data_IF_179972869899
#
_entry.id   IF_179972869899
#
_cell.length_a   1.000
_cell.length_b   1.000
_cell.length_c   1.000
_cell.angle_alpha   90.00
_cell.angle_beta   90.00
_cell.angle_gamma   90.00
#
_symmetry.space_group_name_H-M   'P 1'
#
loop_
_entity.id
_entity.type
_entity.pdbx_description
1 polymer ?
#
# COMPACT_ATOMS: atom_id res chain seq x y z
N UNK A 1 3.02 -16.17 10.61
CA UNK A 1 1.49 -16.48 10.89
C UNK A 1 0.63 -15.10 10.48
N UNK A 2 -0.19 -15.85 9.69
CA UNK A 2 -1.42 -14.83 9.17
C UNK A 2 -1.99 -14.17 10.52
N UNK A 3 -2.23 -12.51 9.98
CA UNK A 3 -2.91 -11.79 11.19
C UNK A 3 -4.01 -12.00 11.15
N UNK A 4 -4.87 -12.94 10.39
CA UNK A 4 -6.36 -13.46 10.46
C UNK A 4 -5.92 -14.05 12.06
N UNK A 5 -5.42 -14.80 12.08
CA UNK A 5 -4.98 -16.20 13.52
C UNK A 5 -5.16 -15.06 14.62
N UNK A 6 -4.65 -13.68 14.83
CA UNK A 6 -4.85 -12.70 16.13
C UNK A 6 -5.92 -11.78 16.04
N UNK A 7 -7.24 -12.14 14.78
CA UNK A 7 -8.40 -11.55 15.09
C UNK A 7 -9.03 -12.23 16.22
N UNK A 8 -9.72 -11.38 16.64
CA UNK A 8 -10.89 -11.74 17.99
C UNK A 8 -12.37 -12.73 16.76
N UNK A 9 -12.23 -14.04 17.12
CA UNK A 9 -13.39 -14.45 16.83
C UNK A 9 -14.72 -14.23 17.35
N UNK A 10 -15.65 -13.96 16.69
CA UNK A 10 -17.23 -13.46 17.10
C UNK A 10 -18.14 -15.00 16.78
N UNK A 11 -18.42 -15.77 17.63
CA UNK A 11 -20.03 -16.31 17.07
C UNK A 11 -21.26 -15.31 16.80
N UNK A 12 -21.78 -15.58 15.78
CA UNK A 12 -22.93 -15.46 15.05
C UNK A 12 -23.71 -15.95 14.82
N UNK A 13 -24.91 -15.46 15.72
CA UNK A 13 -26.08 -16.39 15.98
C UNK A 13 -27.11 -16.41 14.54
N UNK A 14 -27.13 -17.21 13.86
CA UNK A 14 -28.08 -16.88 12.24
C UNK A 14 -29.53 -17.53 12.57
N UNK A 15 -29.44 -18.61 13.40
CA UNK A 15 -30.97 -19.12 13.48
C UNK A 15 -30.32 -19.87 15.01
N UNK A 16 -31.84 -20.26 15.26
CA UNK A 16 -31.53 -21.15 16.55
C UNK A 16 -30.77 -22.87 16.76
N UNK A 17 -30.21 -22.74 15.72
CA UNK A 17 -29.68 -23.73 15.44
C UNK A 17 -28.08 -23.79 14.79
N UNK A 18 -27.84 -22.47 13.80
CA UNK A 18 -26.61 -22.38 13.17
C UNK A 18 -25.80 -21.04 13.53
N UNK A 19 -24.61 -21.52 14.53
CA UNK A 19 -23.49 -20.75 14.56
C UNK A 19 -22.29 -20.22 13.44
N UNK A 20 -22.67 -19.47 13.17
CA UNK A 20 -21.25 -19.08 12.29
C UNK A 20 -20.23 -18.56 13.34
N UNK A 21 -19.05 -18.94 12.77
CA UNK A 21 -17.99 -18.30 12.95
C UNK A 21 -17.19 -17.12 12.74
N UNK A 22 -17.17 -15.99 12.78
CA UNK A 22 -16.46 -15.11 12.23
C UNK A 22 -15.33 -14.54 12.40
N UNK A 23 -14.86 -13.56 11.90
CA UNK A 23 -13.95 -12.70 12.68
C UNK A 23 -14.03 -11.41 12.28
N UNK A 24 -13.43 -10.54 13.64
CA UNK A 24 -13.60 -9.49 14.03
C UNK A 24 -12.46 -8.60 13.52
N UNK A 25 -12.69 -8.16 12.26
CA UNK A 25 -12.11 -6.80 11.44
C UNK A 25 -11.66 -5.53 11.83
N UNK A 26 -12.75 -5.31 12.93
CA UNK A 26 -12.29 -3.74 13.73
C UNK A 26 -11.27 -3.60 14.20
N UNK A 27 -10.45 -4.82 14.66
CA UNK A 27 -9.41 -4.81 15.45
C UNK A 27 -7.79 -4.25 14.65
N UNK A 28 -8.01 -4.40 12.94
CA UNK A 28 -6.72 -3.68 12.09
C UNK A 28 -6.95 -2.39 12.89
N UNK A 29 -8.16 -1.18 13.25
CA UNK A 29 -8.16 -0.26 13.07
C UNK A 29 -6.95 0.10 14.90
N UNK A 30 -7.23 -0.48 15.57
CA UNK A 30 -6.40 -0.48 16.86
C UNK A 30 -4.56 -1.13 17.01
N UNK A 31 -4.16 -1.59 15.30
CA UNK A 31 -3.37 -2.52 14.88
C UNK A 31 -2.39 -0.91 14.43
N UNK A 32 -3.32 -0.34 13.91
CA UNK A 32 -2.98 1.05 12.84
C UNK A 32 -2.45 1.91 14.15
N UNK A 33 -3.50 2.35 15.05
CA UNK A 33 -3.09 3.39 16.00
C UNK A 33 -1.81 2.85 16.72
N UNK A 34 -1.92 1.56 17.18
CA UNK A 34 -0.52 1.57 18.03
C UNK A 34 0.72 1.59 16.97
N UNK A 35 0.66 1.07 15.78
CA UNK A 35 1.86 1.39 14.81
C UNK A 35 2.33 3.26 14.70
N UNK A 36 1.01 4.06 14.63
CA UNK A 36 1.38 5.33 15.32
C UNK A 36 1.96 5.78 15.80
N UNK A 37 1.88 5.76 17.13
CA UNK A 37 2.45 5.44 18.60
C UNK A 37 3.73 5.70 18.05
N UNK A 38 4.77 4.64 17.69
CA UNK A 38 6.05 4.77 17.19
C UNK A 38 6.46 5.98 16.61
N UNK A 39 7.99 6.70 17.06
CA UNK A 39 8.00 7.50 16.17
C UNK A 39 9.06 7.26 15.35
N UNK A 40 9.91 8.25 14.30
CA UNK A 40 9.99 7.79 13.32
C UNK A 40 11.34 7.11 13.14
N UNK A 41 11.99 7.39 14.26
CA UNK A 41 13.38 6.58 14.32
C UNK A 41 12.83 4.82 14.27
N UNK A 42 11.94 4.75 15.02
CA UNK A 42 11.13 3.35 14.67
C UNK A 42 11.64 2.40 13.38
N UNK A 43 11.34 3.56 12.49
CA UNK A 43 11.02 3.44 11.08
C UNK A 43 12.25 3.40 10.00
N UNK A 44 12.31 2.64 8.63
CA UNK A 44 13.64 3.30 7.81
C UNK A 44 13.17 2.95 6.68
N UNK A 45 13.44 3.84 5.51
CA UNK A 45 13.57 3.97 4.14
C UNK A 45 13.50 2.63 3.54
N UNK A 46 13.12 1.88 2.26
CA UNK A 46 13.27 0.94 1.89
C UNK A 46 12.05 1.25 0.37
N UNK A 47 13.06 0.47 -0.80
CA UNK A 47 12.61 1.08 -1.95
C UNK A 47 12.13 -0.46 -2.39
N UNK A 48 11.38 -1.15 -2.67
CA UNK A 48 10.64 -2.13 -3.40
C UNK A 48 11.27 -2.86 -4.98
N UNK A 49 12.15 -3.74 -4.89
CA UNK A 49 12.70 -3.85 -6.11
C UNK A 49 11.76 -4.31 -7.18
N UNK A 50 11.62 -4.45 -8.86
CA UNK A 50 10.87 -5.09 -9.68
C UNK A 50 10.64 -5.68 -9.29
N UNK A 51 8.85 -6.67 -9.22
CA UNK A 51 8.60 -7.60 -8.86
C UNK A 51 8.15 -8.31 -7.41
N UNK A 52 9.28 -7.54 -6.75
CA UNK A 52 9.42 -7.75 -4.87
C UNK A 52 8.26 -7.72 -4.54
N UNK A 53 7.68 -9.45 -3.76
CA UNK A 53 6.56 -9.42 -3.31
C UNK A 53 6.63 -8.85 -1.59
N UNK A 54 5.31 -8.39 -1.38
CA UNK A 54 5.34 -8.59 0.82
C UNK A 54 5.99 -9.13 1.65
N UNK A 55 5.94 -10.72 1.30
CA UNK A 55 6.42 -11.68 1.67
C UNK A 55 7.81 -11.72 1.63
N UNK A 56 8.31 -11.47 0.25
CA UNK A 56 9.42 -11.94 -0.42
C UNK A 56 10.36 -10.56 0.82
N UNK A 57 9.74 -9.23 0.66
CA UNK A 57 10.68 -7.75 1.67
C UNK A 57 10.61 -8.62 2.77
N UNK A 58 9.69 -8.85 3.33
CA UNK A 58 9.11 -9.46 5.13
C UNK A 58 10.34 -10.77 5.09
N UNK A 59 10.65 -11.81 4.32
CA UNK A 59 11.66 -12.58 4.26
C UNK A 59 13.01 -12.34 4.53
N UNK A 60 13.08 -11.09 3.52
CA UNK A 60 14.88 -10.67 3.46
C UNK A 60 15.09 -9.92 4.59
N UNK A 61 14.16 -8.80 5.33
CA UNK A 61 14.53 -7.81 6.26
C UNK A 61 14.25 -8.62 7.93
N UNK A 62 13.20 -9.66 7.81
CA UNK A 62 12.98 -10.34 9.05
C UNK A 62 13.04 -11.73 9.24
N UNK A 63 13.70 -12.51 8.23
CA UNK A 63 13.78 -13.75 8.14
C UNK A 63 12.65 -14.48 8.11
N UNK A 64 11.35 -13.55 8.26
CA UNK A 64 10.32 -14.86 7.63
C UNK A 64 8.81 -14.08 7.18
N UNK A 65 8.45 -14.51 6.20
CA UNK A 65 7.28 -14.10 5.57
C UNK A 65 6.14 -13.77 6.56
N UNK A 66 6.18 -13.86 7.69
CA UNK A 66 5.12 -14.04 8.46
C UNK A 66 4.70 -12.34 8.63
N UNK A 67 5.06 -11.47 8.61
CA UNK A 67 5.14 -9.79 8.91
C UNK A 67 4.95 -9.13 7.24
N UNK A 68 4.92 -9.90 6.60
CA UNK A 68 4.42 -9.06 5.80
C UNK A 68 2.73 -8.19 5.55
N UNK A 69 2.40 -8.50 6.61
CA UNK A 69 0.98 -7.43 6.64
C UNK A 69 1.82 -6.57 7.53
N UNK A 70 2.78 -6.87 8.56
CA UNK A 70 3.24 -5.23 9.01
C UNK A 70 3.98 -4.36 7.80
N UNK A 71 4.68 -5.21 6.68
CA UNK A 71 5.12 -3.79 5.68
C UNK A 71 3.72 -3.39 4.96
N UNK A 72 2.57 -3.88 4.96
CA UNK A 72 1.66 -3.29 4.34
C UNK A 72 0.64 -2.23 5.06
N UNK A 73 0.78 -3.11 6.41
CA UNK A 73 -0.25 -1.58 7.01
C UNK A 73 0.46 -0.36 7.59
N UNK A 74 1.73 -0.36 7.83
CA UNK A 74 3.07 0.71 7.88
C UNK A 74 2.57 1.74 7.23
N UNK A 75 2.44 1.19 5.74
CA UNK A 75 2.44 1.85 4.45
C UNK A 75 1.02 2.48 3.90
N UNK A 76 -0.11 1.67 5.02
CA UNK A 76 -1.44 1.95 4.61
C UNK A 76 -1.92 0.99 3.00
N UNK A 77 -1.19 0.08 3.22
CA UNK A 77 -1.90 -0.54 1.86
C UNK A 77 -2.52 -1.37 2.28
N UNK A 78 -3.78 -1.88 1.64
CA UNK A 78 -4.53 -2.95 2.24
C UNK A 78 -5.01 -3.63 0.54
N UNK A 79 -5.03 -3.19 -0.12
CA UNK A 79 -4.66 -4.35 -1.67
C UNK A 79 -3.44 -4.71 -2.22
N UNK A 80 -2.51 -5.38 -2.31
CA UNK A 80 -1.97 -6.13 -3.13
C UNK A 80 -1.61 -5.75 -4.06
N UNK A 81 -2.86 -5.86 -4.79
CA UNK A 81 -3.27 -5.59 -6.44
C UNK A 81 -2.94 -3.56 -6.94
N UNK A 82 -3.33 -3.20 -6.03
CA UNK A 82 -3.85 -1.71 -6.18
C UNK A 82 -2.80 -1.00 -5.50
N UNK A 83 -2.39 -1.02 -4.38
CA UNK A 83 -1.64 -0.27 -3.43
C UNK A 83 -0.07 -0.66 -3.83
N UNK A 84 0.26 -1.79 -4.19
CA UNK A 84 1.27 -2.45 -4.24
C UNK A 84 2.12 -1.74 -5.70
N UNK A 85 3.32 -1.97 -5.93
CA UNK A 85 4.10 -1.41 -7.15
C UNK A 85 4.12 -2.54 -7.76
N UNK A 86 3.54 -1.96 -9.24
CA UNK A 86 3.33 -3.60 -10.58
C UNK A 86 4.61 -3.71 -10.55
N UNK A 87 5.04 -4.83 -11.27
CA UNK A 87 6.41 -5.29 -11.81
C UNK A 87 6.61 -4.41 -13.06
N UNK A 88 7.49 -3.96 -13.75
CA UNK A 88 7.39 -3.95 -15.12
C UNK A 88 6.54 -4.56 -16.16
N UNK A 89 6.51 -5.49 -16.09
CA UNK A 89 5.63 -6.94 -16.92
C UNK A 89 3.97 -6.96 -16.15
N UNK A 90 3.92 -6.47 -15.33
CA UNK A 90 2.36 -5.77 -15.24
C UNK A 90 2.07 -4.43 -14.68
N UNK A 91 3.31 -3.71 -14.97
CA UNK A 91 3.12 -1.89 -15.14
C UNK A 91 2.59 -1.88 -16.68
N UNK A 92 3.35 -2.45 -17.93
CA UNK A 92 2.63 -2.58 -19.02
C UNK A 92 1.63 -3.11 -19.61
N UNK A 93 1.37 -4.22 -19.01
CA UNK A 93 -0.09 -4.80 -19.41
C UNK A 93 -1.28 -4.12 -18.20
N UNK A 94 -0.92 -3.03 -17.30
CA UNK A 94 -1.62 -2.45 -16.90
C UNK A 94 -1.92 -0.67 -18.00
N UNK A 95 -0.99 -0.63 -18.68
CA UNK A 95 -0.86 0.67 -19.66
C UNK A 95 -1.93 -0.03 -20.70
N UNK A 96 -1.81 -1.27 -21.13
CA UNK A 96 -2.29 -1.80 -22.19
C UNK A 96 -3.71 -1.71 -21.78
N UNK A 97 -4.25 -2.10 -21.27
CA UNK A 97 -5.43 -2.57 -20.44
C UNK A 97 -6.18 -1.29 -20.37
N UNK A 98 -5.35 -0.03 -20.14
CA UNK A 98 -6.31 1.24 -19.67
C UNK A 98 -6.44 2.17 -20.55
N UNK A 99 -5.39 1.72 -21.76
CA UNK A 99 -4.90 3.06 -22.83
C UNK A 99 -4.99 2.04 -23.82
N UNK A 100 -5.28 0.79 -24.27
CA UNK A 100 -5.30 0.25 -25.14
C UNK A 100 -3.54 -0.13 -25.85
N UNK A 101 -3.01 1.05 -25.82
CA UNK A 101 -1.49 0.31 -25.90
C UNK A 101 -0.69 1.44 -25.35
N UNK A 102 0.50 0.99 -25.22
CA UNK A 102 1.61 1.79 -24.68
C UNK A 102 1.95 3.26 -25.55
N UNK A 103 1.94 2.69 -27.10
CA UNK A 103 1.74 4.47 -28.13
C UNK A 103 1.27 5.14 -27.63
N UNK A 104 -0.02 5.02 -27.45
CA UNK A 104 -1.21 5.88 -27.25
C UNK A 104 -0.91 6.59 -25.55
N UNK A 105 -0.73 5.98 -24.95
CA UNK A 105 -0.17 6.66 -23.43
C UNK A 105 0.56 7.64 -23.63
N UNK A 106 1.87 7.06 -24.61
CA UNK A 106 3.49 7.89 -24.45
C UNK A 106 2.66 9.42 -25.21
N UNK A 107 1.81 9.10 -25.88
CA UNK A 107 1.56 10.30 -27.17
C UNK A 107 0.38 11.33 -26.42
N UNK A 108 -0.12 10.81 -25.70
CA UNK A 108 -1.02 11.38 -25.06
C UNK A 108 -1.01 11.86 -23.92
N UNK A 109 -0.95 13.02 -23.11
CA UNK A 109 -0.89 14.41 -22.02
C UNK A 109 -1.93 14.27 -21.15
N UNK A 110 -1.55 14.91 -19.94
CA UNK A 110 -1.70 15.34 -18.97
C UNK A 110 -0.73 16.68 -18.86
N UNK A 111 -2.03 18.16 -18.77
CA UNK A 111 -1.36 19.33 -18.94
C UNK A 111 -1.52 19.73 -17.05
N UNK A 112 -0.47 20.58 -16.55
CA UNK A 112 -0.50 21.23 -15.55
C UNK A 112 -0.16 21.98 -15.39
N UNK A 113 -0.49 23.52 -14.46
CA UNK A 113 0.12 24.44 -14.13
C UNK A 113 1.42 24.28 -13.63
N UNK A 114 1.76 25.69 -12.84
CA UNK A 114 2.77 25.51 -11.94
C UNK A 114 2.74 25.47 -10.59
N UNK A 115 1.58 25.34 -10.17
CA UNK A 115 1.16 24.72 -8.63
C UNK A 115 0.71 23.14 -8.39
N UNK A 116 1.09 22.59 -9.95
CA UNK A 116 0.28 20.78 -10.56
C UNK A 116 -0.63 20.47 -10.08
N UNK A 117 -2.03 21.94 -10.68
CA UNK A 117 -3.09 21.15 -10.70
C UNK A 117 -2.97 20.56 -12.00
N UNK A 118 -3.67 19.78 -12.14
CA UNK A 118 -4.50 19.23 -13.86
C UNK A 118 -5.41 20.34 -14.23
N UNK A 119 -5.01 20.61 -15.28
CA UNK A 119 -6.14 21.61 -16.17
C UNK A 119 -5.98 20.91 -18.36
N UNK A 120 -7.41 21.58 -18.08
CA UNK A 120 -7.90 21.54 -19.80
C UNK A 120 -6.65 21.91 -20.65
N UNK A 121 -6.84 21.56 -21.76
CA UNK A 121 -5.90 21.80 -23.30
C UNK A 121 -5.95 23.40 -23.02
N UNK A 122 -7.62 23.82 -23.42
CA UNK A 122 -7.44 25.20 -23.81
C UNK A 122 -7.28 26.03 -22.18
N UNK A 123 -7.05 25.91 -21.29
CA UNK A 123 -6.53 26.98 -20.00
C UNK A 123 -5.23 26.26 -20.18
N UNK A 124 -4.74 25.39 -20.31
CA UNK A 124 -2.90 25.46 -20.63
C UNK A 124 -2.29 26.08 -21.61
N UNK A 125 -2.90 26.54 -22.81
CA UNK A 125 -2.85 27.08 -23.97
C UNK A 125 -2.59 28.55 -23.54
N UNK A 126 -3.51 29.06 -22.45
CA UNK A 126 -3.61 30.42 -22.03
C UNK A 126 -2.20 30.47 -20.92
N UNK A 127 -1.95 29.56 -20.59
CA UNK A 127 -0.79 29.97 -19.65
C UNK A 127 0.50 30.42 -20.11
N UNK A 128 1.31 31.18 -19.49
CA UNK A 128 2.84 31.46 -20.10
C UNK A 128 3.67 30.35 -19.91
N UNK A 129 4.60 30.26 -20.81
CA UNK A 129 5.16 29.18 -21.28
C UNK A 129 6.01 28.74 -19.96
N UNK A 130 6.60 29.72 -19.11
CA UNK A 130 7.28 29.21 -17.99
C UNK A 130 6.28 28.20 -16.59
N UNK A 131 4.83 28.41 -17.09
CA UNK A 131 4.07 28.37 -16.02
C UNK A 131 3.19 26.79 -16.47
N UNK A 132 3.70 26.09 -17.79
CA UNK A 132 3.43 25.05 -18.40
C UNK A 132 4.23 23.61 -18.05
N UNK A 133 3.21 22.77 -17.41
CA UNK A 133 3.65 21.25 -17.41
C UNK A 133 3.31 20.38 -18.25
N UNK A 134 3.59 19.92 -18.73
CA UNK A 134 3.33 18.38 -19.54
C UNK A 134 3.86 16.76 -19.13
N UNK A 135 2.94 16.12 -18.90
CA UNK A 135 3.37 14.90 -18.64
C UNK A 135 2.88 13.58 -19.65
N UNK A 136 3.17 12.60 -19.96
CA UNK A 136 2.26 11.86 -20.75
C UNK A 136 1.67 11.40 -20.00
N UNK A 137 0.73 10.25 -20.19
CA UNK A 137 -0.12 9.11 -19.60
C UNK A 137 0.54 8.16 -19.03
N UNK A 138 1.53 7.88 -19.85
CA UNK A 138 2.84 6.60 -19.56
C UNK A 138 3.27 7.26 -18.60
N UNK A 139 4.17 8.48 -18.46
CA UNK A 139 4.97 9.17 -17.25
C UNK A 139 4.44 9.70 -16.02
N UNK A 140 2.82 9.61 -16.23
CA UNK A 140 1.63 9.71 -15.51
C UNK A 140 1.69 8.94 -14.40
N UNK A 141 1.09 7.43 -15.24
CA UNK A 141 1.42 6.06 -14.56
C UNK A 141 2.86 5.69 -14.14
N UNK A 142 3.95 5.86 -14.64
CA UNK A 142 5.20 5.68 -13.86
C UNK A 142 5.22 6.04 -13.12
N UNK A 143 5.55 7.50 -12.56
CA UNK A 143 5.75 8.03 -11.30
C UNK A 143 4.68 7.91 -10.36
N UNK A 144 2.93 7.14 -10.46
CA UNK A 144 2.97 6.33 -9.62
C UNK A 144 3.01 5.10 -9.28
N UNK A 145 3.14 4.48 -9.83
CA UNK A 145 4.19 3.26 -9.71
C UNK A 145 4.99 3.52 -9.04
N UNK A 146 5.92 4.34 -8.98
CA UNK A 146 7.13 4.34 -8.78
C UNK A 146 7.54 5.07 -7.12
N UNK A 147 6.03 6.23 -7.53
CA UNK A 147 6.15 6.48 -5.87
C UNK A 147 5.54 4.92 -4.91
N UNK A 148 5.17 4.56 -5.32
CA UNK A 148 4.29 2.64 -4.88
C UNK A 148 5.61 1.95 -4.11
N UNK A 149 6.53 2.60 -4.85
CA UNK A 149 7.72 1.59 -4.64
C UNK A 149 8.57 1.75 -3.49
N UNK A 150 8.74 3.34 -2.98
CA UNK A 150 9.34 4.56 -1.59
C UNK A 150 8.60 3.77 -0.53
N UNK A 151 8.71 3.02 0.41
CA UNK A 151 7.87 2.59 1.30
C UNK A 151 8.91 3.14 2.85
N UNK A 152 7.87 2.64 3.37
CA UNK A 152 8.98 2.95 5.14
C UNK A 152 8.73 1.33 5.77
N UNK A 153 9.90 1.07 6.59
CA UNK A 153 9.43 -0.65 7.04
C UNK A 153 10.45 -0.36 8.69
N UNK A 154 9.38 -1.30 9.43
CA UNK A 154 10.04 -1.39 10.75
C UNK A 154 11.71 -1.90 10.95
N UNK A 155 12.53 -0.75 12.11
CA UNK A 155 13.48 -1.45 11.87
C UNK A 155 13.32 -3.16 12.88
N UNK A 156 13.86 -4.02 12.05
CA UNK A 156 14.36 -5.23 12.09
C UNK A 156 14.45 -5.84 13.53
N UNK A 157 15.49 -4.85 14.59
CA UNK A 157 15.66 -5.03 15.68
C UNK A 157 14.26 -4.53 16.78
N UNK A 158 13.07 -3.54 16.02
CA UNK A 158 12.17 -3.61 16.80
C UNK A 158 10.76 -4.60 16.25
N UNK A 159 11.12 -5.34 15.15
CA UNK A 159 9.76 -6.52 15.34
C UNK A 159 9.36 -7.84 15.94
N UNK A 160 9.91 -7.88 17.03
CA UNK A 160 9.72 -9.13 17.61
C UNK A 160 9.03 -8.78 18.51
N UNK A 161 9.50 -7.34 19.15
CA UNK A 161 8.73 -6.34 20.37
C UNK A 161 7.51 -6.19 19.70
N UNK A 162 7.50 -5.48 18.80
CA UNK A 162 6.04 -5.15 17.95
C UNK A 162 5.37 -6.51 18.00
N UNK A 163 5.39 -7.28 17.39
CA UNK A 163 4.67 -8.30 16.99
C UNK A 163 4.08 -8.84 18.68
N UNK A 164 5.16 -9.05 19.27
CA UNK A 164 4.76 -9.38 21.06
C UNK A 164 3.80 -8.37 21.52
N UNK A 165 3.59 -6.63 21.33
CA UNK A 165 2.84 -6.23 21.96
C UNK A 165 1.21 -6.13 21.13
N UNK A 166 1.55 -5.93 20.14
CA UNK A 166 -0.04 -6.55 18.96
C UNK A 166 -0.35 -7.94 19.27
N UNK A 167 0.26 -8.39 20.24
CA UNK A 167 -0.58 -9.97 20.14
C UNK A 167 -1.11 -10.09 21.45
N UNK A 168 -0.57 -9.08 22.62
CA UNK A 168 -1.01 -8.82 24.00
C UNK A 168 -2.62 -7.91 24.08
N UNK A 169 -2.11 -6.66 22.92
CA UNK A 169 -3.41 -5.87 22.67
C UNK A 169 -4.41 -6.60 21.89
N UNK A 170 -4.19 -7.59 21.10
CA UNK A 170 -5.66 -8.50 20.29
C UNK A 170 -6.01 -8.85 21.42
N UNK A 171 -5.41 -9.52 22.40
CA UNK A 171 -6.02 -10.66 23.21
C UNK A 171 -6.73 -9.59 24.54
N UNK A 172 -6.46 -8.50 24.94
CA UNK A 172 -6.78 -7.43 25.86
C UNK A 172 -8.44 -7.45 25.57
N UNK A 173 -8.49 -7.44 24.12
CA UNK A 173 -9.94 -6.98 23.81
C UNK A 173 -10.96 -8.33 23.61
N UNK A 174 -10.95 -9.49 24.61
CA UNK A 174 -11.00 -10.56 24.59
C UNK A 174 -11.83 -10.78 26.44
N UNK A 175 -11.59 -9.80 27.29
CA UNK A 175 -12.35 -9.41 28.50
C UNK A 175 -13.04 -8.31 28.74
#
# INVERSE_FOLDING_TARGET
MSIFTLYQKIDYKVSDYDIITGIDITSSIKIKEYLKRYSAVAYQPYVITDGERPDQVSSKLYGTPDYSWIVMLVNEMYSIYDDWPRSSQAFKNYIIEKYGSIGYAQINYKYYNNYDDEIDLTSYNLLASSDRKIESLYEYEERKNTNKSKIKIIRPSLISTIDSDLKSLIRVSVT
#
